data_IF_161908605895
#
_entry.id   IF_161908605895
#
_cell.length_a   1.000
_cell.length_b   1.000
_cell.length_c   1.000
_cell.angle_alpha   90.00
_cell.angle_beta   90.00
_cell.angle_gamma   90.00
#
_symmetry.space_group_name_H-M   'P 1'
#
loop_
_entity.id
_entity.type
_entity.pdbx_description
1 polymer ?
#
# COMPACT_ATOMS: atom_id res chain seq x y z
N UNK A 1 -21.27 -32.52 -7.74
CA UNK A 1 -20.63 -31.68 -8.28
C UNK A 1 -19.26 -30.49 -8.07
N UNK A 2 -18.41 -30.46 -8.45
CA UNK A 2 -17.39 -29.47 -8.21
C UNK A 2 -17.75 -28.64 -8.59
N UNK A 3 -17.80 -27.17 -8.31
CA UNK A 3 -18.37 -25.95 -8.77
C UNK A 3 -16.97 -25.54 -9.29
N UNK A 4 -16.42 -26.22 -10.90
CA UNK A 4 -15.18 -25.64 -11.32
C UNK A 4 -15.18 -23.60 -10.69
N UNK A 5 -13.70 -23.35 -9.85
CA UNK A 5 -13.77 -21.93 -10.04
C UNK A 5 -13.59 -21.38 -11.30
N UNK A 6 -14.43 -20.86 -11.49
CA UNK A 6 -13.99 -20.04 -13.18
C UNK A 6 -12.83 -19.20 -12.88
N UNK A 7 -11.65 -19.34 -13.84
CA UNK A 7 -10.37 -18.59 -13.45
C UNK A 7 -10.64 -16.96 -13.73
N UNK A 8 -10.45 -16.16 -13.16
CA UNK A 8 -10.73 -14.60 -13.23
C UNK A 8 -10.29 -14.18 -13.78
N UNK A 9 -10.91 -13.38 -15.30
CA UNK A 9 -10.60 -12.53 -16.20
C UNK A 9 -10.07 -11.25 -15.87
N UNK A 10 -9.12 -10.69 -16.41
CA UNK A 10 -8.28 -9.41 -16.09
C UNK A 10 -8.01 -8.63 -17.03
N UNK A 11 -8.33 -7.74 -17.40
CA UNK A 11 -7.41 -6.69 -18.56
C UNK A 11 -6.54 -6.22 -17.19
N UNK A 12 -4.99 -6.47 -18.42
CA UNK A 12 -4.03 -5.53 -17.94
C UNK A 12 -3.99 -4.16 -19.04
N UNK A 13 -3.71 -3.01 -18.40
CA UNK A 13 -3.55 -1.77 -19.18
C UNK A 13 -2.49 -1.37 -19.15
N UNK A 14 -1.44 -0.93 -19.72
CA UNK A 14 -0.29 -0.65 -19.46
C UNK A 14 0.33 1.06 -20.00
N UNK A 15 0.12 2.07 -18.97
CA UNK A 15 0.78 3.54 -19.66
C UNK A 15 2.51 3.31 -20.00
N UNK A 16 2.35 2.95 -21.48
CA UNK A 16 4.11 2.59 -21.64
C UNK A 16 4.62 3.89 -21.45
N UNK A 17 4.36 5.41 -21.79
CA UNK A 17 4.99 6.04 -22.14
C UNK A 17 5.43 6.55 -20.53
N UNK A 18 4.81 6.38 -19.51
CA UNK A 18 5.01 6.58 -18.09
C UNK A 18 5.79 5.29 -16.92
N UNK A 19 5.42 3.63 -17.82
CA UNK A 19 5.87 2.67 -17.01
C UNK A 19 7.35 1.88 -17.63
N UNK A 20 8.06 1.42 -17.09
CA UNK A 20 9.16 0.91 -17.40
C UNK A 20 9.15 -0.66 -17.86
N UNK A 21 9.43 -1.10 -19.16
CA UNK A 21 9.23 -1.98 -19.81
C UNK A 21 9.78 -3.59 -19.11
N UNK A 22 11.41 -3.31 -18.30
CA UNK A 22 11.56 -3.92 -17.74
C UNK A 22 10.93 -4.98 -16.58
N UNK A 23 9.94 -3.96 -16.28
CA UNK A 23 8.98 -4.99 -14.82
C UNK A 23 7.67 -5.64 -15.16
N UNK A 24 7.67 -5.64 -16.65
CA UNK A 24 6.52 -6.76 -16.96
C UNK A 24 6.62 -7.96 -16.82
N UNK A 25 7.64 -8.72 -16.82
CA UNK A 25 7.55 -10.08 -16.53
C UNK A 25 6.95 -10.33 -14.59
N UNK A 26 7.49 -9.37 -14.24
CA UNK A 26 7.10 -10.12 -12.44
C UNK A 26 5.86 -9.12 -12.24
N UNK A 27 5.25 -7.97 -12.57
CA UNK A 27 3.66 -7.66 -13.10
C UNK A 27 2.98 -8.87 -13.66
N UNK A 28 3.12 -9.27 -14.80
CA UNK A 28 2.26 -10.51 -14.99
C UNK A 28 2.47 -11.62 -14.10
N UNK A 29 3.92 -12.10 -13.42
CA UNK A 29 3.60 -12.99 -12.69
C UNK A 29 2.49 -12.61 -11.65
N UNK A 30 2.79 -11.39 -10.94
CA UNK A 30 1.57 -10.95 -9.71
C UNK A 30 0.21 -11.05 -10.49
N UNK A 31 0.11 -10.60 -11.45
CA UNK A 31 -1.46 -10.80 -12.15
C UNK A 31 -2.19 -12.24 -11.85
N UNK A 32 -1.01 -13.03 -12.93
CA UNK A 32 -1.49 -14.33 -12.54
C UNK A 32 -1.69 -14.96 -11.10
N UNK A 33 -1.63 -14.25 -10.10
CA UNK A 33 -1.94 -14.63 -8.11
C UNK A 33 -3.35 -14.36 -8.67
N UNK A 34 -4.14 -13.34 -9.25
CA UNK A 34 -5.20 -12.76 -9.50
C UNK A 34 -6.31 -13.32 -10.16
N UNK A 35 -5.70 -14.09 -11.51
CA UNK A 35 -6.91 -14.18 -12.64
C UNK A 35 -5.36 -14.22 -13.59
N UNK A 36 -6.58 -14.52 -14.97
CA UNK A 36 -5.72 -14.47 -16.20
C UNK A 36 -6.14 -13.43 -16.69
N UNK A 37 -4.66 -12.66 -17.09
CA UNK A 37 -4.33 -11.44 -17.94
C UNK A 37 -5.11 -11.78 -19.23
N UNK A 38 -6.43 -11.90 -19.45
CA UNK A 38 -6.54 -12.19 -21.54
C UNK A 38 -6.61 -11.08 -22.54
N UNK A 39 -6.74 -9.83 -21.80
CA UNK A 39 -6.60 -8.38 -22.52
C UNK A 39 -5.12 -8.24 -21.96
N UNK A 40 -4.34 -7.78 -22.62
CA UNK A 40 -3.09 -7.71 -21.98
C UNK A 40 -2.64 -5.84 -23.32
N UNK A 41 -2.73 -4.83 -23.51
CA UNK A 41 -2.75 -3.82 -23.92
C UNK A 41 -1.65 -2.74 -23.18
N UNK A 42 -0.75 -2.07 -24.13
CA UNK A 42 0.19 -1.38 -24.32
C UNK A 42 -0.45 -0.20 -24.53
N UNK A 43 -0.48 1.19 -24.36
CA UNK A 43 -1.18 2.65 -24.54
C UNK A 43 0.41 3.56 -24.72
N UNK A 44 0.61 4.51 -26.02
CA UNK A 44 1.64 5.35 -26.03
C UNK A 44 1.80 5.53 -27.38
N UNK A 45 3.23 6.13 -27.71
CA UNK A 45 3.23 6.65 -28.94
C UNK A 45 4.22 5.90 -29.46
N UNK A 46 3.91 5.05 -30.32
CA UNK A 46 5.22 4.16 -30.72
C UNK A 46 6.43 4.58 -31.65
N UNK A 47 6.22 5.43 -32.14
CA UNK A 47 6.99 6.49 -33.23
C UNK A 47 8.18 6.92 -32.07
N UNK A 48 7.65 7.53 -30.61
CA UNK A 48 8.88 8.09 -29.32
C UNK A 48 9.40 6.36 -29.76
N UNK A 49 11.31 7.67 -29.57
CA UNK A 49 12.26 6.52 -29.13
C UNK A 49 12.40 6.10 -27.57
N UNK A 50 11.54 6.72 -26.61
CA UNK A 50 11.49 6.15 -25.88
C UNK A 50 10.59 4.68 -25.34
N UNK A 51 9.69 3.94 -26.36
CA UNK A 51 9.21 3.05 -26.20
C UNK A 51 9.79 2.30 -26.74
N UNK A 52 11.61 2.10 -27.37
CA UNK A 52 11.92 1.10 -27.79
C UNK A 52 11.95 -0.17 -26.91
N UNK A 53 11.77 0.04 -25.45
CA UNK A 53 11.91 -0.78 -25.02
C UNK A 53 10.87 -1.65 -24.19
N UNK A 54 10.19 -1.00 -24.59
CA UNK A 54 8.69 -1.96 -24.96
C UNK A 54 8.01 -2.55 -25.90
N UNK A 55 8.57 -1.91 -27.40
CA UNK A 55 8.58 -2.75 -28.58
C UNK A 55 9.20 -4.00 -28.54
N UNK A 56 10.60 -4.04 -27.54
CA UNK A 56 11.39 -5.28 -27.75
C UNK A 56 10.64 -6.75 -26.99
N UNK A 57 9.60 -6.05 -25.90
CA UNK A 57 8.73 -7.02 -25.28
C UNK A 57 7.71 -7.05 -25.54
N UNK A 58 7.00 -6.82 -26.45
CA UNK A 58 5.35 -6.71 -26.59
C UNK A 58 5.00 -8.19 -27.33
N UNK A 59 5.85 -8.76 -28.30
CA UNK A 59 5.72 -9.89 -28.43
C UNK A 59 6.30 -11.33 -27.65
N UNK A 60 6.93 -10.90 -26.83
CA UNK A 60 7.55 -11.90 -25.95
C UNK A 60 6.02 -12.48 -24.48
N UNK A 61 5.71 -11.35 -24.34
CA UNK A 61 4.57 -11.04 -23.70
C UNK A 61 3.39 -10.99 -24.05
N UNK A 62 2.68 -11.32 -25.71
CA UNK A 62 1.52 -11.13 -26.07
C UNK A 62 1.01 -9.93 -25.89
N UNK A 63 1.64 -8.60 -25.83
CA UNK A 63 0.81 -7.33 -25.33
C UNK A 63 0.51 -6.45 -26.55
N UNK A 64 -0.95 -6.38 -26.79
CA UNK A 64 -1.15 -5.47 -27.98
C UNK A 64 -0.52 -3.73 -28.13
N UNK A 65 0.03 -3.50 -29.04
CA UNK A 65 0.86 -1.84 -28.73
C UNK A 65 -0.91 -1.24 -29.09
N UNK A 66 -1.25 0.00 -28.27
CA UNK A 66 -2.23 0.67 -28.79
C UNK A 66 -1.87 1.85 -29.27
N UNK A 67 -1.54 2.39 -30.37
CA UNK A 67 -1.04 3.70 -31.03
C UNK A 67 -1.89 4.54 -30.62
N UNK A 68 -1.15 5.86 -30.10
CA UNK A 68 -1.72 7.44 -30.08
C UNK A 68 -0.51 8.23 -30.21
N UNK A 69 -0.90 8.80 -31.30
CA UNK A 69 -0.16 10.06 -31.24
C UNK A 69 -0.60 11.26 -30.58
N UNK A 70 0.84 12.18 -29.81
CA UNK A 70 0.81 13.55 -29.39
C UNK A 70 0.27 14.13 -30.33
N UNK A 71 -1.31 14.89 -30.43
CA UNK A 71 -1.34 15.97 -31.31
C UNK A 71 -1.14 17.27 -30.32
N UNK A 72 -0.59 17.26 -29.67
CA UNK A 72 0.75 18.67 -29.05
C UNK A 72 1.50 18.10 -28.33
N UNK A 73 2.45 18.82 -28.27
CA UNK A 73 3.91 18.35 -27.11
C UNK A 73 3.32 18.33 -25.39
N UNK A 74 3.14 18.17 -25.01
CA UNK A 74 3.09 17.63 -23.10
C UNK A 74 1.74 17.43 -22.95
N UNK A 75 0.95 16.47 -23.94
CA UNK A 75 -1.10 16.20 -23.30
C UNK A 75 -0.88 14.64 -23.24
N UNK A 76 -1.79 14.54 -22.23
CA UNK A 76 -2.45 13.34 -21.80
C UNK A 76 -2.85 12.33 -23.01
N UNK A 77 -2.51 12.49 -24.37
CA UNK A 77 -3.33 11.45 -25.60
C UNK A 77 -3.46 10.06 -24.88
N UNK A 78 -1.99 9.65 -25.01
CA UNK A 78 -2.30 8.23 -24.64
C UNK A 78 -2.99 7.82 -23.25
N UNK A 79 -2.91 8.72 -22.25
CA UNK A 79 -4.00 7.85 -21.19
C UNK A 79 -5.41 8.48 -21.31
N UNK A 80 -5.75 9.56 -22.35
CA UNK A 80 -7.26 9.24 -22.89
C UNK A 80 -7.55 8.15 -23.92
N UNK A 81 -6.58 7.74 -24.06
CA UNK A 81 -7.07 7.08 -25.08
C UNK A 81 -7.08 5.46 -24.09
N UNK A 82 -6.37 5.04 -23.04
CA UNK A 82 -6.31 4.12 -22.19
C UNK A 82 -7.61 3.84 -21.52
N UNK A 83 -7.97 5.48 -21.19
CA UNK A 83 -9.28 5.66 -20.08
C UNK A 83 -10.81 4.94 -20.98
N UNK A 84 -10.32 5.21 -22.69
CA UNK A 84 -11.70 5.19 -23.26
C UNK A 84 -12.15 4.09 -23.51
N UNK A 85 -10.47 2.79 -23.57
CA UNK A 85 -10.28 1.84 -23.71
C UNK A 85 -10.89 0.91 -22.64
N UNK A 86 -10.69 1.55 -21.29
CA UNK A 86 -11.05 0.70 -19.97
C UNK A 86 -11.61 0.77 -20.29
N UNK A 87 -12.98 2.07 -20.37
CA UNK A 87 -14.48 1.97 -20.50
C UNK A 87 -14.95 1.19 -21.48
N UNK A 88 -14.54 0.78 -22.44
CA UNK A 88 -15.14 -0.41 -23.34
C UNK A 88 -15.25 -1.15 -23.03
N UNK A 89 -14.00 -1.89 -22.28
CA UNK A 89 -13.89 -3.57 -21.92
C UNK A 89 -14.83 -3.38 -20.58
N UNK A 90 -14.97 -2.25 -19.59
CA UNK A 90 -15.57 -2.85 -18.47
C UNK A 90 -17.10 -2.49 -18.97
N UNK A 91 -17.28 -2.38 -19.76
CA UNK A 91 -19.03 -2.34 -20.79
C UNK A 91 -19.21 -3.58 -21.77
N UNK A 92 -18.01 -4.16 -21.89
CA UNK A 92 -18.21 -5.62 -22.54
C UNK A 92 -18.43 -6.59 -21.93
N UNK A 93 -18.92 -6.00 -20.05
CA UNK A 93 -19.14 -6.96 -18.90
C UNK A 93 -18.68 -8.49 -19.34
N UNK A 94 -16.98 -8.39 -19.81
CA UNK A 94 -16.97 -9.99 -19.86
C UNK A 94 -15.25 -9.38 -18.62
N UNK A 95 -14.91 -9.30 -18.24
CA UNK A 95 -13.83 -8.94 -17.13
C UNK A 95 -14.61 -9.12 -15.41
N UNK A 96 -13.64 -9.23 -15.01
CA UNK A 96 -13.43 -9.44 -13.01
C UNK A 96 -12.11 -8.29 -12.70
N UNK A 97 -11.82 -7.95 -13.28
CA UNK A 97 -10.40 -7.00 -12.41
C UNK A 97 -10.21 -6.34 -13.72
N UNK A 98 -9.41 -5.63 -13.24
CA UNK A 98 -8.79 -4.43 -13.65
C UNK A 98 -6.74 -4.22 -13.63
N UNK A 99 -5.71 -4.79 -13.79
CA UNK A 99 -4.63 -3.85 -13.85
C UNK A 99 -4.16 -2.83 -14.50
N UNK A 100 -4.21 -2.12 -13.67
CA UNK A 100 -3.19 -1.02 -14.23
C UNK A 100 -1.49 -0.34 -13.82
N UNK A 101 -1.05 -0.59 -14.57
CA UNK A 101 0.23 0.03 -14.51
C UNK A 101 0.55 1.27 -15.07
N UNK A 102 0.75 2.42 -13.57
CA UNK A 102 1.21 3.47 -13.86
C UNK A 102 1.53 3.74 -12.35
N UNK A 103 2.38 4.93 -12.41
CA UNK A 103 2.17 5.95 -11.58
C UNK A 103 1.94 7.44 -11.49
N UNK A 104 1.21 7.73 -12.69
CA UNK A 104 0.29 8.76 -12.43
C UNK A 104 -1.05 8.48 -11.94
N UNK A 105 -1.17 10.49 -10.79
CA UNK A 105 -2.48 9.71 -10.31
C UNK A 105 -3.85 10.35 -11.06
N UNK A 106 -3.89 11.16 -12.73
CA UNK A 106 -4.53 11.66 -12.98
C UNK A 106 -5.72 10.01 -13.72
N UNK A 107 -5.15 8.70 -13.40
CA UNK A 107 -6.20 7.56 -13.40
C UNK A 107 -7.13 7.24 -11.92
N UNK A 108 -6.93 8.06 -11.39
CA UNK A 108 -7.48 8.19 -10.34
C UNK A 108 -9.22 8.17 -10.41
N UNK A 109 -9.73 8.82 -11.39
CA UNK A 109 -11.11 8.81 -11.42
C UNK A 109 -11.52 7.74 -12.38
N UNK A 110 -10.67 6.85 -13.13
CA UNK A 110 -10.80 6.04 -14.20
C UNK A 110 -11.07 4.68 -12.79
N UNK A 111 -10.19 4.34 -11.96
CA UNK A 111 -10.08 3.16 -10.55
C UNK A 111 -11.44 3.34 -10.08
N UNK A 112 -12.00 5.03 -9.58
CA UNK A 112 -12.97 5.63 -9.05
C UNK A 112 -14.33 4.57 -9.11
N UNK A 113 -14.26 4.92 -10.91
CA UNK A 113 -15.37 4.26 -12.19
C UNK A 113 -15.43 2.53 -12.02
N UNK A 114 -14.20 2.24 -11.88
CA UNK A 114 -14.68 0.77 -12.20
C UNK A 114 -14.96 0.45 -10.85
N UNK A 115 -14.42 0.36 -10.04
CA UNK A 115 -14.52 0.15 -8.29
C UNK A 115 -16.28 0.65 -8.65
N UNK A 116 -17.23 1.35 -8.79
CA UNK A 116 -18.18 1.60 -8.73
C UNK A 116 -18.88 0.64 -9.55
N UNK A 117 -18.95 -0.06 -10.57
CA UNK A 117 -19.41 -1.09 -11.02
C UNK A 117 -18.86 -2.39 -10.56
N UNK A 118 -18.58 -2.07 -9.38
CA UNK A 118 -18.02 -3.12 -8.75
C UNK A 118 -16.63 -4.33 -9.36
N UNK A 119 -15.93 -3.70 -9.82
CA UNK A 119 -14.75 -4.35 -10.97
C UNK A 119 -13.59 -3.86 -9.93
N UNK A 120 -12.96 -5.20 -9.19
CA UNK A 120 -11.69 -4.94 -8.68
C UNK A 120 -10.50 -4.27 -9.53
N UNK A 121 -9.51 -3.46 -8.97
CA UNK A 121 -8.43 -2.73 -9.31
C UNK A 121 -7.77 -2.78 -9.19
N UNK A 122 -6.44 -3.64 -8.91
CA UNK A 122 -5.15 -3.74 -8.94
C UNK A 122 -3.94 -2.68 -9.77
N UNK A 123 -3.14 -1.89 -8.76
CA UNK A 123 -2.61 -0.95 -9.37
C UNK A 123 -1.01 -1.59 -9.09
N UNK A 124 -0.22 -0.72 -10.11
CA UNK A 124 0.95 -1.26 -10.25
C UNK A 124 2.42 -0.02 -10.43
N UNK A 125 2.62 0.60 -9.99
CA UNK A 125 3.90 1.98 -9.92
C UNK A 125 4.82 1.80 -9.04
N UNK A 126 5.61 2.89 -8.86
CA UNK A 126 6.49 3.09 -8.45
C UNK A 126 6.51 3.91 -6.97
N UNK A 127 7.28 3.70 -6.14
CA UNK A 127 7.25 4.14 -4.70
C UNK A 127 6.70 5.71 -4.84
N UNK A 128 7.30 6.46 -5.73
CA UNK A 128 6.79 8.08 -5.96
C UNK A 128 5.33 8.32 -6.18
N UNK A 129 4.73 6.76 -6.57
CA UNK A 129 3.19 6.88 -6.30
C UNK A 129 2.46 7.95 -5.83
N UNK A 130 1.64 8.86 -6.32
CA UNK A 130 0.79 9.52 -4.96
C UNK A 130 0.14 9.12 -4.46
N UNK A 131 0.02 9.24 -3.30
CA UNK A 131 -1.12 8.68 -1.99
C UNK A 131 -2.51 8.27 -2.53
N UNK A 132 -3.12 9.49 -3.20
CA UNK A 132 -4.77 9.07 -3.81
C UNK A 132 -4.76 8.25 -4.64
N UNK A 133 -4.27 7.89 -5.69
CA UNK A 133 -3.88 6.65 -6.21
C UNK A 133 -3.75 5.90 -5.99
N UNK A 134 -3.16 5.58 -5.10
CA UNK A 134 -2.41 4.40 -4.35
C UNK A 134 -3.69 3.13 -3.76
N UNK A 135 -4.56 4.29 -2.78
CA UNK A 135 -5.77 4.68 -1.73
C UNK A 135 -6.68 4.30 -3.01
N UNK A 136 -6.95 4.93 -3.75
CA UNK A 136 -8.11 4.53 -4.85
C UNK A 136 -8.39 2.93 -5.22
N UNK A 137 -6.72 2.55 -5.38
CA UNK A 137 -6.95 1.05 -5.87
C UNK A 137 -7.65 -0.25 -5.09
N UNK A 138 -7.97 -1.11 -5.26
CA UNK A 138 -8.32 -2.29 -4.55
C UNK A 138 -7.28 -2.94 -3.65
N UNK A 139 -6.08 -2.84 -4.58
CA UNK A 139 -4.52 -3.47 -4.37
C UNK A 139 -3.86 -2.77 -4.76
N UNK A 140 -2.11 -2.25 -4.60
CA UNK A 140 -1.38 -1.40 -5.11
C UNK A 140 -0.04 -1.97 -4.77
N UNK A 141 0.29 -2.56 -5.66
CA UNK A 141 1.95 -2.91 -5.67
C UNK A 141 2.76 -1.89 -6.08
N UNK A 142 4.07 -2.01 -5.46
CA UNK A 142 5.17 -0.96 -5.99
C UNK A 142 5.94 -1.95 -6.24
N UNK A 143 6.50 -1.79 -7.74
CA UNK A 143 6.84 -2.53 -8.71
C UNK A 143 8.92 -2.27 -8.38
N UNK A 144 9.07 -2.10 -7.30
CA UNK A 144 10.14 -2.00 -6.84
C UNK A 144 10.12 -3.43 -6.06
N UNK A 145 9.49 -3.84 -5.45
CA UNK A 145 9.22 -4.92 -3.98
C UNK A 145 8.85 -6.15 -5.00
N UNK A 146 8.58 -5.98 -6.16
CA UNK A 146 8.56 -7.69 -7.02
C UNK A 146 9.88 -8.15 -7.48
N UNK A 147 10.13 -9.57 -7.91
CA UNK A 147 10.87 -10.39 -8.14
C UNK A 147 12.35 -10.61 -7.55
N UNK A 148 12.34 -10.79 -5.80
CA UNK A 148 13.56 -11.64 -5.25
C UNK A 148 13.11 -12.39 -4.47
N UNK A 149 13.68 -13.93 -4.78
CA UNK A 149 14.03 -15.00 -4.16
C UNK A 149 14.77 -14.89 -2.38
N UNK A 150 14.23 -15.17 -1.93
CA UNK A 150 14.53 -14.85 -0.12
C UNK A 150 15.75 -15.48 0.34
N UNK A 151 16.85 -15.66 -0.43
CA UNK A 151 18.16 -16.38 -0.33
C UNK A 151 18.98 -15.03 -1.00
N UNK A 152 19.63 -14.79 0.44
CA UNK A 152 21.23 -14.18 0.25
C UNK A 152 21.65 -12.19 -0.10
N UNK A 153 21.24 -11.86 1.37
CA UNK A 153 21.79 -10.87 1.39
C UNK A 153 23.74 -11.00 1.49
N UNK A 154 24.01 -11.20 -0.02
CA UNK A 154 25.56 -10.30 -0.04
C UNK A 154 25.29 -9.10 -0.20
N UNK A 155 25.71 -8.45 0.71
CA UNK A 155 25.97 -6.49 0.23
C UNK A 155 26.83 -6.64 -1.29
N UNK A 156 26.44 -5.97 -2.01
CA UNK A 156 26.53 -5.03 -3.25
C UNK A 156 26.02 -4.34 -3.99
N UNK A 157 25.70 -3.35 -4.79
CA UNK A 157 25.08 -1.96 -5.29
C UNK A 157 23.87 -2.19 -5.57
N UNK A 158 23.57 -1.54 -5.62
CA UNK A 158 22.41 0.14 -6.30
C UNK A 158 21.67 -0.70 -6.85
N UNK A 159 20.35 -1.49 -6.64
CA UNK A 159 19.28 -1.22 -7.48
C UNK A 159 18.18 -1.18 -6.19
N UNK A 160 17.27 0.08 -6.00
CA UNK A 160 16.65 0.42 -5.20
C UNK A 160 15.70 -0.78 -4.38
N UNK A 161 15.51 -1.44 -3.97
CA UNK A 161 14.92 -2.71 -2.99
C UNK A 161 13.70 -1.54 -2.02
N UNK A 162 12.78 -2.27 -2.05
CA UNK A 162 12.03 -2.15 -0.89
C UNK A 162 12.36 -2.82 0.34
N UNK A 163 13.90 -2.18 0.99
CA UNK A 163 14.18 -2.19 2.46
C UNK A 163 13.18 -3.25 3.19
N UNK A 164 13.76 -4.18 3.66
CA UNK A 164 12.89 -4.90 4.93
C UNK A 164 13.11 -3.94 5.80
N UNK A 165 11.39 -3.71 6.07
CA UNK A 165 11.65 -2.49 7.12
C UNK A 165 11.52 -3.32 8.61
N UNK A 166 12.56 -2.06 9.60
CA UNK A 166 13.02 -3.30 10.86
C UNK A 166 11.32 -2.78 11.63
N UNK A 167 11.64 -3.68 12.39
CA UNK A 167 10.45 -3.38 13.39
C UNK A 167 10.09 -1.76 14.34
N UNK A 168 11.05 -1.70 14.06
CA UNK A 168 10.88 0.37 14.53
C UNK A 168 10.38 1.08 13.82
N UNK A 169 10.66 0.92 12.30
CA UNK A 169 9.81 1.56 11.37
C UNK A 169 8.56 0.97 11.25
N UNK A 170 8.36 0.01 11.19
CA UNK A 170 6.86 -0.68 11.62
C UNK A 170 5.97 -0.05 12.39
N UNK A 171 6.80 -0.01 13.58
CA UNK A 171 5.85 0.48 15.19
C UNK A 171 5.93 1.84 14.73
N UNK A 172 6.51 2.76 14.27
CA UNK A 172 6.55 4.19 13.74
C UNK A 172 5.48 4.75 12.67
N UNK A 173 5.00 3.45 11.79
CA UNK A 173 4.16 3.70 10.68
C UNK A 173 2.34 3.84 11.33
N UNK A 174 2.17 4.81 11.62
CA UNK A 174 0.89 4.87 12.59
C UNK A 174 -0.50 4.34 11.88
N UNK A 175 -0.42 4.46 10.64
CA UNK A 175 -1.23 4.23 9.45
C UNK A 175 -1.41 2.44 9.80
N UNK A 176 -0.22 2.12 8.93
CA UNK A 176 0.25 0.66 9.62
C UNK A 176 -0.16 -0.09 10.98
N UNK A 177 0.13 0.44 11.77
CA UNK A 177 -0.59 0.05 13.50
C UNK A 177 -2.00 -0.03 13.53
N UNK A 178 -2.59 1.14 13.52
CA UNK A 178 -3.77 1.63 13.31
C UNK A 178 -4.49 0.50 12.50
N UNK A 179 -4.51 0.16 11.27
CA UNK A 179 -5.23 -0.69 10.61
C UNK A 179 -5.04 -2.01 11.00
N UNK A 180 -3.77 -2.64 11.26
CA UNK A 180 -3.73 -3.89 11.66
C UNK A 180 -4.36 -3.99 13.19
N UNK A 181 -4.21 -3.39 14.52
CA UNK A 181 -4.88 -3.17 15.41
C UNK A 181 -6.28 -3.37 14.90
N UNK A 182 -7.28 -2.44 14.26
CA UNK A 182 -8.63 -2.52 13.56
C UNK A 182 -8.81 -3.87 13.74
N UNK A 183 -8.20 -3.85 12.52
CA UNK A 183 -8.53 -5.76 11.84
C UNK A 183 -8.38 -6.45 12.64
N UNK A 184 -7.35 -7.17 13.64
CA UNK A 184 -7.47 -8.04 14.57
C UNK A 184 -8.86 -7.79 15.44
N UNK A 185 -8.97 -6.91 16.52
CA UNK A 185 -9.80 -6.32 17.32
C UNK A 185 -11.64 -6.80 16.61
N UNK A 186 -11.33 -6.35 15.15
CA UNK A 186 -12.88 -6.73 14.10
C UNK A 186 -12.77 -8.25 14.28
N UNK A 187 -11.69 -9.06 13.91
CA UNK A 187 -11.90 -10.47 13.31
C UNK A 187 -11.58 -10.99 15.08
N UNK A 188 -11.46 -10.38 16.15
CA UNK A 188 -11.35 -11.14 17.02
C UNK A 188 -12.82 -12.14 17.74
N UNK A 189 -12.50 -12.90 18.15
CA UNK A 189 -13.78 -14.55 18.65
C UNK A 189 -13.64 -13.81 20.74
N UNK A 190 -14.65 -14.71 21.03
CA UNK A 190 -14.73 -14.48 22.48
C UNK A 190 -13.34 -14.57 22.98
N UNK A 191 -12.49 -15.26 22.99
CA UNK A 191 -11.40 -15.62 23.28
C UNK A 191 -10.25 -14.90 23.50
N UNK A 192 -10.41 -13.81 22.53
CA UNK A 192 -9.58 -12.55 22.00
C UNK A 192 -8.69 -12.64 20.92
N UNK A 193 -8.99 -14.17 20.58
CA UNK A 193 -8.22 -14.78 19.42
C UNK A 193 -8.62 -13.99 17.99
N UNK A 194 -7.82 -14.03 16.96
CA UNK A 194 -8.30 -13.72 15.23
C UNK A 194 -7.57 -14.09 14.70
N UNK A 195 -8.65 -14.96 13.54
CA UNK A 195 -7.71 -15.81 12.90
C UNK A 195 -7.32 -15.12 11.97
N UNK A 196 -5.71 -15.48 11.16
CA UNK A 196 -5.00 -14.74 10.79
C UNK A 196 -5.69 -14.45 9.11
N UNK A 197 -6.43 -15.35 8.20
CA UNK A 197 -7.37 -15.03 7.42
C UNK A 197 -8.16 -14.36 7.45
N UNK A 198 -8.81 -14.48 8.53
CA UNK A 198 -10.13 -12.87 8.95
C UNK A 198 -9.44 -12.13 8.53
N UNK A 199 -8.42 -11.57 9.29
CA UNK A 199 -7.82 -10.60 10.04
C UNK A 199 -6.79 -9.79 8.24
N UNK A 200 -6.50 -11.02 7.53
CA UNK A 200 -6.09 -10.88 6.18
C UNK A 200 -7.08 -9.78 5.22
N UNK A 201 -8.36 -10.66 5.41
CA UNK A 201 -9.60 -10.12 4.70
C UNK A 201 -10.08 -8.58 5.10
N UNK A 202 -10.23 -8.56 6.55
CA UNK A 202 -10.29 -7.37 7.08
C UNK A 202 -9.32 -6.18 6.43
N UNK A 203 -8.03 -6.15 6.52
CA UNK A 203 -7.01 -5.45 5.53
C UNK A 203 -7.25 -5.25 4.51
N UNK A 204 -7.81 -6.30 3.80
CA UNK A 204 -7.74 -5.93 2.49
C UNK A 204 -9.19 -5.45 2.48
N UNK A 205 -9.89 -5.30 2.55
CA UNK A 205 -11.29 -4.61 2.83
C UNK A 205 -11.34 -3.05 3.20
N UNK A 206 -10.15 -2.78 4.30
CA UNK A 206 -10.50 -1.09 4.36
C UNK A 206 -9.20 -0.73 4.13
N UNK A 207 -8.44 -1.00 3.44
CA UNK A 207 -7.43 0.05 2.20
C UNK A 207 -7.06 -0.67 1.29
N UNK A 208 -5.94 -0.42 0.45
CA UNK A 208 -5.05 -0.55 -0.29
C UNK A 208 -3.95 -1.41 0.21
N UNK A 209 -3.54 -2.36 0.67
CA UNK A 209 -2.93 -3.18 1.65
C UNK A 209 -1.77 -4.58 0.84
N UNK A 210 -0.63 -4.20 0.57
CA UNK A 210 0.33 -5.13 0.35
C UNK A 210 1.61 -5.35 1.13
N UNK A 211 1.59 -6.41 1.93
CA UNK A 211 2.59 -6.67 2.75
C UNK A 211 3.92 -6.47 2.06
N UNK A 212 4.38 -6.91 1.07
CA UNK A 212 5.24 -6.32 0.44
C UNK A 212 5.89 -5.15 -0.06
N UNK A 213 5.01 -4.13 0.09
CA UNK A 213 5.16 -2.57 -0.07
C UNK A 213 6.23 -2.55 1.68
N UNK A 214 6.05 -3.19 2.36
CA UNK A 214 6.68 -3.34 3.28
C UNK A 214 8.06 -4.42 3.81
N UNK A 215 8.63 -4.72 2.68
CA UNK A 215 9.31 -6.15 2.47
C UNK A 215 9.27 -7.01 2.95
N UNK A 216 7.82 -7.61 3.14
CA UNK A 216 7.42 -8.69 3.87
C UNK A 216 6.52 -9.71 2.83
N UNK A 217 6.62 -10.82 2.68
CA UNK A 217 6.36 -11.57 1.50
C UNK A 217 4.77 -12.16 1.66
N UNK A 218 4.92 -12.91 2.93
CA UNK A 218 3.06 -12.58 4.23
C UNK A 218 3.16 -11.91 5.09
N UNK A 219 1.47 -11.61 5.14
CA UNK A 219 0.92 -11.05 5.89
C UNK A 219 1.53 -11.76 7.19
N UNK A 220 1.64 -12.35 8.02
CA UNK A 220 1.86 -13.04 8.52
C UNK A 220 3.60 -12.78 8.90
N UNK A 221 4.56 -12.94 8.18
CA UNK A 221 5.49 -12.42 8.60
C UNK A 221 6.11 -10.79 8.86
N UNK A 222 4.99 -10.03 8.61
CA UNK A 222 4.70 -8.59 8.45
C UNK A 222 4.29 -8.66 10.23
N UNK A 223 3.21 -9.19 10.33
CA UNK A 223 2.77 -9.28 11.49
C UNK A 223 3.75 -9.65 13.44
N UNK A 224 4.21 -10.45 12.77
CA UNK A 224 5.63 -11.18 13.17
C UNK A 224 6.59 -9.99 13.63
N UNK A 225 7.15 -10.01 12.59
CA UNK A 225 8.05 -8.45 12.46
C UNK A 225 8.19 -7.62 13.34
N UNK A 226 6.48 -6.88 12.96
CA UNK A 226 6.19 -5.85 14.36
C UNK A 226 6.37 -5.77 15.36
N UNK A 227 6.05 -7.09 16.02
CA UNK A 227 5.85 -7.36 17.25
C UNK A 227 5.18 -6.70 18.11
N UNK A 228 4.10 -6.45 17.72
CA UNK A 228 2.84 -5.24 18.44
C UNK A 228 1.97 -6.93 18.99
N UNK A 229 1.99 -8.20 18.36
CA UNK A 229 1.04 -8.88 18.21
C UNK A 229 1.32 -10.09 18.55
N UNK A 230 0.62 -11.16 19.87
CA UNK A 230 0.98 -12.29 19.89
C UNK A 230 0.65 -13.37 18.88
N UNK A 231 1.55 -13.85 18.22
CA UNK A 231 1.13 -15.13 17.42
C UNK A 231 0.62 -16.54 17.92
N UNK A 232 0.24 -17.45 17.63
CA UNK A 232 0.31 -18.58 18.02
C UNK A 232 -0.23 -19.61 16.46
N UNK A 233 0.83 -20.44 16.15
CA UNK A 233 0.32 -21.10 15.24
C UNK A 233 0.18 -23.10 15.53
N UNK A 234 -1.06 -23.09 15.00
CA UNK A 234 -2.00 -24.32 15.54
C UNK A 234 -1.74 -25.20 13.83
N UNK A 235 -1.09 -26.25 13.61
CA UNK A 235 -0.97 -26.47 11.92
C UNK A 235 -0.53 -25.40 10.98
N UNK A 236 -1.70 -25.56 10.51
CA UNK A 236 -1.25 -24.37 9.18
C UNK A 236 -2.33 -23.31 8.84
N UNK A 237 -2.60 -22.98 10.77
CA UNK A 237 -3.89 -22.03 10.67
C UNK A 237 -2.80 -20.86 12.12
N UNK A 238 -2.55 -19.64 11.72
CA UNK A 238 -2.25 -18.57 12.78
C UNK A 238 -3.48 -18.31 13.15
N UNK A 239 -3.30 -17.57 14.35
CA UNK A 239 -3.96 -17.24 15.62
C UNK A 239 -3.03 -15.42 15.66
N UNK A 240 -3.57 -14.71 15.77
CA UNK A 240 -3.11 -13.43 16.35
C UNK A 240 -4.41 -12.49 17.16
N UNK A 241 -3.19 -11.71 18.37
CA UNK A 241 -3.97 -11.35 19.11
C UNK A 241 -2.82 -10.43 19.85
N UNK A 242 -4.06 -8.82 19.83
CA UNK A 242 -3.12 -7.59 20.16
C UNK A 242 -2.45 -7.73 21.49
N UNK A 243 -0.89 -7.23 21.52
CA UNK A 243 -0.25 -7.61 22.53
C UNK A 243 -0.72 -6.64 24.07
N UNK A 244 -1.14 -7.10 24.90
CA UNK A 244 -1.73 -6.09 26.30
C UNK A 244 0.04 -4.99 25.94
N UNK A 245 -0.26 -3.27 26.33
CA UNK A 245 0.62 -2.83 26.36
C UNK A 245 1.18 -2.77 28.08
N UNK A 246 2.62 -3.21 28.15
CA UNK A 246 3.06 -3.01 29.09
C UNK A 246 2.38 -2.78 30.28
N UNK A 247 2.32 -2.82 31.54
CA UNK A 247 1.45 -1.86 32.39
C UNK A 247 2.31 -1.06 33.12
N UNK A 248 4.02 -1.12 32.69
CA UNK A 248 4.75 -0.08 33.26
C UNK A 248 4.71 1.35 32.86
N UNK A 249 3.98 1.33 31.67
CA UNK A 249 3.83 2.72 31.53
C UNK A 249 2.48 3.51 31.57
N UNK A 250 1.77 2.92 32.46
CA UNK A 250 0.63 3.16 33.80
C UNK A 250 0.85 3.82 34.62
N UNK A 251 1.72 2.99 35.65
CA UNK A 251 1.96 3.26 37.09
C UNK A 251 2.87 4.86 36.49
N UNK A 252 3.74 4.71 35.71
CA UNK A 252 4.84 6.46 35.91
C UNK A 252 4.06 7.21 35.61
N UNK A 253 2.75 7.26 35.22
CA UNK A 253 1.93 8.92 34.54
C UNK A 253 1.16 8.88 35.67
N UNK A 254 0.64 7.84 37.17
CA UNK A 254 -0.11 7.95 38.37
C UNK A 254 0.85 8.30 39.42
N UNK A 255 2.21 7.87 39.47
CA UNK A 255 3.47 8.71 40.23
C UNK A 255 3.70 9.82 39.95
N UNK A 256 3.82 10.53 38.71
CA UNK A 256 3.39 11.77 38.83
C UNK A 256 2.41 13.28 39.47
N UNK A 257 1.21 12.97 39.56
CA UNK A 257 0.16 12.97 39.76
C UNK A 257 -0.25 12.76 41.50
N UNK A 258 0.83 13.09 42.16
CA UNK A 258 0.31 13.75 43.77
C UNK A 258 1.55 14.22 44.90
N UNK A 259 1.09 15.24 44.88
CA UNK A 259 1.45 16.22 46.44
C UNK A 259 2.29 17.44 45.26
N UNK A 260 2.80 18.75 45.91
CA UNK A 260 1.98 18.64 47.53
C UNK A 260 0.91 19.92 47.59
N UNK A 261 -0.13 19.73 48.84
CA UNK A 261 -0.65 21.28 49.21
C UNK A 261 -0.01 21.27 50.98
N UNK A 262 1.15 22.40 51.24
CA UNK A 262 0.91 22.69 52.02
C UNK A 262 1.66 24.21 52.16
N UNK A 263 0.24 24.52 52.66
CA UNK A 263 0.69 26.43 53.22
C UNK A 263 1.00 26.14 54.58
N UNK A 264 1.60 27.17 54.56
CA UNK A 264 1.13 28.23 56.04
C UNK A 264 0.35 29.21 55.59
N UNK A 265 -0.29 30.09 56.41
CA UNK A 265 -1.02 31.32 56.47
C UNK A 265 -0.58 32.31 57.34
N UNK A 266 -0.86 33.54 57.01
CA UNK A 266 -1.20 34.71 57.69
C UNK A 266 0.34 35.71 57.90
N UNK A 267 -0.14 36.79 57.38
CA UNK A 267 -0.07 38.13 57.93
C UNK A 267 0.68 39.47 57.64
N UNK A 268 0.43 40.73 56.94
CA UNK A 268 1.17 41.31 58.01
C UNK A 268 1.75 42.69 56.37
N UNK A 269 1.06 43.45 56.44
CA UNK A 269 0.87 44.74 55.67
C UNK A 269 2.15 45.68 55.59
N UNK A 270 2.16 46.06 54.26
CA UNK A 270 3.05 47.55 54.27
C UNK A 270 3.48 47.68 52.78
N UNK A 271 2.79 48.92 52.11
CA UNK A 271 3.33 49.57 50.80
C UNK A 271 4.20 50.73 51.43
N UNK A 272 4.81 51.41 50.58
CA UNK A 272 5.80 51.34 49.41
C UNK A 272 6.99 52.50 49.53
N UNK A 273 8.06 52.03 48.88
CA UNK A 273 9.30 52.76 48.71
C UNK A 273 9.96 52.72 47.54
N UNK A 274 9.82 54.18 47.02
CA UNK A 274 10.32 54.48 45.70
C UNK A 274 11.97 54.68 46.33
N UNK A 275 13.28 55.06 45.32
CA UNK A 275 14.45 55.71 45.17
C UNK A 275 15.14 55.00 44.54
N UNK A 276 15.59 55.64 43.49
CA UNK A 276 16.31 56.66 42.52
C UNK A 276 17.66 56.14 43.57
N UNK A 277 19.33 56.16 42.60
CA UNK A 277 20.16 57.47 41.91
C UNK A 277 20.57 56.28 41.05
N UNK A 278 20.89 56.25 40.01
CA UNK A 278 21.67 57.80 38.81
C UNK A 278 23.14 57.58 38.77
N UNK A 279 23.46 57.23 37.10
CA UNK A 279 24.63 57.71 36.69
C UNK A 279 26.48 56.74 37.63
N UNK A 280 26.69 56.42 36.69
CA UNK A 280 28.42 57.31 36.28
C UNK A 280 28.24 56.79 34.70
#
# INVERSE_FOLDING_TARGET
>A
MAVATEEKRIALLIDADNAPAAKIEVILAEVARYGAANVRRAYGNWKSPNLKSWEAVLHEYAIRPIQQFAYSKGKNASDMAMVIDAMDLLYARNLDAFAIVSSDADFTPLVMRLLTDGVKVYGFGEKKTPEPFVNACSKFTYVEGLGQPAAEVQADETVATVALRSPQDLRSDTRLVRMLRRAVEAASGDDGWSHLGAVGNQVANQASFDSRNYGYRKLSDLIEASGLFETRRNNKVVWVRDKPKSKAVKDAAKDAVKEPGKEPDKAGAGKPKVKEETKA
#
